data_IF_809179874001
#
_entry.id   IF_809179874001
#
_cell.length_a   1.000
_cell.length_b   1.000
_cell.length_c   1.000
_cell.angle_alpha   90.00
_cell.angle_beta   90.00
_cell.angle_gamma   90.00
#
_symmetry.space_group_name_H-M   'P 1'
#
loop_
_entity.id
_entity.type
_entity.pdbx_description
1 polymer ?
#
# COMPACT_ATOMS: atom_id res chain seq x y z
N UNK A 1 -7.58 -0.14 15.52
CA UNK A 1 -6.95 -0.56 14.48
C UNK A 1 -7.75 -1.19 13.09
N UNK A 2 -7.20 -1.36 11.89
CA UNK A 2 -7.58 -1.49 10.99
C UNK A 2 -8.74 -0.74 10.33
N UNK A 3 -9.31 0.34 11.25
CA UNK A 3 -10.60 1.24 10.59
C UNK A 3 -10.17 1.96 9.71
N UNK A 4 -8.67 2.43 9.05
CA UNK A 4 -8.42 3.22 8.27
C UNK A 4 -6.49 3.06 7.99
N UNK A 5 -6.96 2.37 6.84
CA UNK A 5 -4.71 2.06 6.25
C UNK A 5 -4.76 3.30 5.30
N UNK A 6 -3.30 4.00 5.38
CA UNK A 6 -3.30 4.78 4.18
C UNK A 6 -2.00 3.83 3.85
N UNK A 7 -1.98 4.07 2.07
CA UNK A 7 -0.93 3.74 1.12
C UNK A 7 -0.56 4.61 0.51
N UNK A 8 0.58 4.98 0.29
CA UNK A 8 1.58 5.56 -0.69
C UNK A 8 2.64 4.72 -0.77
N UNK A 9 3.55 4.88 -1.88
CA UNK A 9 4.64 4.82 -2.72
C UNK A 9 5.74 5.84 -2.65
N UNK A 10 6.92 5.60 -2.56
CA UNK A 10 7.86 6.19 -2.16
C UNK A 10 9.19 6.42 -2.83
N UNK A 11 9.32 6.39 -4.30
CA UNK A 11 10.52 6.75 -5.16
C UNK A 11 11.92 7.39 -4.01
N UNK A 12 12.75 6.95 -3.86
CA UNK A 12 14.00 7.14 -2.93
C UNK A 12 15.69 5.88 -3.53
N UNK A 13 16.43 6.77 -3.00
CA UNK A 13 17.38 5.83 -3.13
C UNK A 13 17.77 4.82 -2.24
N UNK A 14 17.09 3.82 -2.39
CA UNK A 14 16.95 3.37 -1.02
C UNK A 14 18.06 2.69 -0.65
N UNK A 15 18.96 1.92 -1.87
CA UNK A 15 19.87 1.75 -2.21
C UNK A 15 21.39 2.14 -2.16
N UNK A 16 20.86 3.87 -2.43
CA UNK A 16 22.64 4.26 -2.70
C UNK A 16 22.84 4.27 -4.11
N UNK A 17 24.33 3.91 -3.66
CA UNK A 17 24.93 3.71 -5.10
C UNK A 17 24.86 2.16 -5.70
N UNK A 18 24.39 1.55 -4.31
CA UNK A 18 25.19 -0.14 -4.16
C UNK A 18 23.88 -0.62 -5.12
N UNK A 19 23.09 -0.43 -5.41
CA UNK A 19 22.07 -1.29 -6.32
C UNK A 19 20.41 -0.29 -6.98
N UNK A 20 20.36 -0.70 -7.76
CA UNK A 20 19.14 0.40 -8.79
C UNK A 20 18.27 0.92 -7.77
N UNK A 21 17.69 2.27 -8.53
CA UNK A 21 16.63 3.36 -8.11
C UNK A 21 15.39 2.47 -8.15
N UNK A 22 14.67 2.22 -6.75
CA UNK A 22 13.54 1.60 -6.38
C UNK A 22 12.38 2.49 -5.78
N UNK A 23 11.11 2.25 -5.87
CA UNK A 23 9.82 2.34 -5.42
C UNK A 23 9.48 1.45 -4.30
N UNK A 24 9.37 2.01 -2.63
CA UNK A 24 8.98 1.30 -1.90
C UNK A 24 7.25 1.62 -1.87
N UNK A 25 6.66 0.43 -2.29
CA UNK A 25 5.24 0.72 -1.79
C UNK A 25 4.96 0.01 -0.18
N UNK A 26 4.04 1.04 0.44
CA UNK A 26 4.02 0.85 2.04
C UNK A 26 2.51 0.68 2.63
N UNK A 27 1.94 0.44 3.74
CA UNK A 27 0.30 1.04 4.09
C UNK A 27 1.02 0.67 5.94
N UNK A 28 0.30 1.61 6.36
CA UNK A 28 0.21 2.49 7.79
C UNK A 28 -1.01 1.95 8.63
N UNK A 29 -1.22 1.82 9.55
CA UNK A 29 -2.34 2.04 10.09
C UNK A 29 -2.44 3.69 10.40
N UNK A 30 -3.76 3.91 10.43
CA UNK A 30 -3.73 4.99 10.97
C UNK A 30 -3.81 5.81 12.23
N UNK A 31 -4.50 4.66 12.94
CA UNK A 31 -4.83 4.82 14.49
C UNK A 31 -3.01 4.67 15.18
N UNK A 32 -2.40 3.65 14.44
CA UNK A 32 -1.39 3.77 14.94
C UNK A 32 -0.13 4.17 14.63
N UNK A 33 -0.27 4.44 13.64
CA UNK A 33 0.69 4.76 12.60
C UNK A 33 1.69 3.91 12.58
N UNK A 34 1.14 2.82 12.29
CA UNK A 34 2.16 1.19 12.41
C UNK A 34 2.38 1.06 11.29
N UNK A 35 3.59 0.76 10.42
CA UNK A 35 4.04 0.02 9.09
C UNK A 35 3.83 -1.40 9.38
N UNK A 36 2.12 -1.64 8.53
CA UNK A 36 1.56 -3.03 8.23
C UNK A 36 1.94 -3.67 7.33
N UNK A 37 2.81 -3.07 5.66
CA UNK A 37 3.30 -4.28 4.46
C UNK A 37 4.28 -3.50 4.08
N UNK A 38 4.94 -3.62 3.21
CA UNK A 38 5.94 -2.92 2.87
C UNK A 38 6.55 -3.89 1.36
N UNK A 39 6.80 -2.91 0.27
CA UNK A 39 7.00 -3.88 -0.77
C UNK A 39 7.69 -3.56 -1.77
N UNK A 40 9.23 -3.23 -1.74
CA UNK A 40 9.89 -2.81 -3.13
C UNK A 40 9.55 -3.31 -4.55
N UNK A 41 9.53 -1.97 -5.66
CA UNK A 41 9.48 -2.54 -6.88
C UNK A 41 10.18 -1.56 -7.20
N UNK A 42 10.83 -1.37 -9.00
CA UNK A 42 11.40 -0.58 -9.63
C UNK A 42 10.39 0.05 -10.28
N UNK A 43 9.22 0.42 -9.71
CA UNK A 43 8.68 1.97 -10.28
C UNK A 43 7.04 1.48 -9.29
N UNK A 44 6.17 2.78 -9.17
CA UNK A 44 5.08 2.79 -8.67
C UNK A 44 4.23 1.75 -9.41
N UNK A 45 3.78 0.90 -8.91
CA UNK A 45 2.83 0.36 -10.52
C UNK A 45 1.56 -0.29 -9.05
N UNK A 46 0.70 -1.00 -9.73
CA UNK A 46 -0.74 -1.90 -9.71
C UNK A 46 -0.22 -2.67 -9.03
N UNK A 47 0.50 -3.36 -9.36
CA UNK A 47 1.22 -4.81 -8.78
C UNK A 47 2.12 -4.96 -7.26
N UNK A 48 2.64 -3.99 -7.21
CA UNK A 48 3.43 -3.08 -5.72
C UNK A 48 2.01 -2.90 -4.35
N UNK A 49 1.33 -2.32 -4.67
CA UNK A 49 -0.23 -2.10 -4.11
C UNK A 49 -0.61 -3.47 -3.89
N UNK A 50 -1.07 -4.13 -4.76
CA UNK A 50 -1.39 -5.50 -4.71
C UNK A 50 -0.73 -6.10 -3.50
N UNK A 51 0.70 -6.36 -3.79
CA UNK A 51 1.73 -7.30 -2.76
C UNK A 51 1.42 -6.60 -1.93
N UNK A 52 1.47 -5.22 -1.31
CA UNK A 52 0.86 -4.52 0.18
C UNK A 52 -0.02 -4.74 0.80
N UNK A 53 -1.36 -4.74 -0.68
CA UNK A 53 -2.27 -5.21 0.63
C UNK A 53 -2.63 -6.70 0.50
N UNK A 54 -1.94 -7.50 0.01
CA UNK A 54 -2.11 -8.94 -0.35
C UNK A 54 -1.23 -9.52 1.67
N UNK A 55 -0.12 -8.37 1.95
CA UNK A 55 0.62 -8.60 2.62
C UNK A 55 -0.26 -8.26 3.88
N UNK A 56 -0.66 -6.90 3.86
CA UNK A 56 -1.89 -6.81 4.75
C UNK A 56 -2.99 -7.83 5.35
N UNK A 57 -3.64 -7.90 4.67
CA UNK A 57 -4.89 -9.24 4.40
C UNK A 57 -4.69 -10.45 4.78
N UNK A 58 -3.43 -10.64 4.41
CA UNK A 58 -2.65 -12.10 5.21
C UNK A 58 -2.58 -12.24 6.61
N UNK A 59 -1.85 -10.89 6.75
CA UNK A 59 -0.97 -10.91 8.09
C UNK A 59 -2.54 -10.33 9.73
N UNK A 60 -3.26 -9.12 8.98
CA UNK A 60 -4.06 -8.66 10.17
C UNK A 60 -5.49 -8.66 9.50
N UNK A 61 -5.91 -9.07 8.05
CA UNK A 61 -7.25 -9.19 8.13
C UNK A 61 -7.70 -7.87 6.76
N UNK A 62 -8.44 -7.63 6.23
CA UNK A 62 -9.01 -6.53 5.63
C UNK A 62 -9.46 -5.29 6.35
N UNK A 63 -8.59 -4.35 6.48
CA UNK A 63 -9.09 -2.67 6.78
C UNK A 63 -10.63 -2.52 6.64
N UNK A 64 -11.62 -1.71 6.79
CA UNK A 64 -12.94 -0.88 6.73
C UNK A 64 -12.47 -0.10 5.39
N UNK A 65 -11.58 0.88 5.52
CA UNK A 65 -11.19 1.75 4.24
C UNK A 65 -9.28 1.92 4.23
N UNK A 66 -9.25 2.01 2.80
CA UNK A 66 -7.98 2.57 2.66
C UNK A 66 -8.17 4.08 1.91
N UNK A 67 -7.08 4.59 2.50
CA UNK A 67 -6.56 6.07 2.24
C UNK A 67 -5.69 6.57 1.04
N UNK A 68 -5.68 7.06 -0.04
CA UNK A 68 -4.44 6.77 -0.92
C UNK A 68 -4.57 8.03 -1.57
N UNK A 69 -3.90 8.85 -2.43
CA UNK A 69 -4.25 9.74 -3.07
C UNK A 69 -4.85 9.50 -4.60
N UNK A 70 -5.12 10.36 -5.45
CA UNK A 70 -5.73 10.03 -6.84
C UNK A 70 -4.65 9.48 -7.75
N UNK A 71 -4.01 8.60 -7.72
CA UNK A 71 -3.02 8.22 -8.88
C UNK A 71 -4.07 6.87 -9.46
N UNK A 72 -3.73 7.10 -10.49
CA UNK A 72 -4.68 6.32 -11.60
C UNK A 72 -4.67 4.82 -11.71
N UNK A 73 -3.80 4.08 -10.60
CA UNK A 73 -3.78 2.55 -10.42
C UNK A 73 -5.39 2.99 -9.47
N UNK A 74 -5.19 3.80 -8.25
CA UNK A 74 -6.60 3.43 -7.40
C UNK A 74 -7.89 3.92 -8.18
N UNK A 75 -8.18 5.53 -9.02
CA UNK A 75 -8.73 6.15 -9.47
C UNK A 75 -8.74 6.34 -11.00
N UNK A 76 -9.63 6.62 -12.05
CA UNK A 76 -9.84 6.37 -13.03
C UNK A 76 -9.96 8.19 -13.79
N UNK A 77 -8.65 8.38 -13.86
CA UNK A 77 -8.82 10.31 -13.86
C UNK A 77 -8.42 10.83 -15.36
N UNK A 78 -8.93 9.97 -16.25
CA UNK A 78 -9.28 10.19 -17.50
C UNK A 78 -10.42 10.17 -17.58
N UNK A 79 -10.94 11.23 -19.12
CA UNK A 79 -11.74 11.59 -19.70
C UNK A 79 -12.69 10.80 -20.75
N UNK A 80 -11.86 9.57 -20.88
CA UNK A 80 -12.29 8.41 -22.16
C UNK A 80 -13.85 7.86 -21.25
N UNK A 81 -14.90 7.27 -21.72
CA UNK A 81 -16.21 6.85 -21.65
C UNK A 81 -16.21 6.36 -22.34
N UNK A 82 -16.23 4.95 -22.66
CA UNK A 82 -16.97 3.66 -23.41
C UNK A 82 -18.73 4.25 -23.57
N UNK A 83 -19.00 3.75 -24.63
CA UNK A 83 -20.69 4.08 -24.98
C UNK A 83 -21.93 3.15 -23.62
N UNK A 84 -21.11 2.13 -23.38
CA UNK A 84 -21.50 1.30 -22.18
C UNK A 84 -21.29 2.44 -20.74
N UNK A 85 -20.18 2.50 -20.34
CA UNK A 85 -20.36 3.47 -18.99
C UNK A 85 -21.12 4.86 -19.58
N UNK A 86 -21.12 5.63 -20.41
CA UNK A 86 -22.21 6.84 -21.11
C UNK A 86 -23.55 6.39 -20.39
N UNK A 87 -23.96 5.07 -20.75
CA UNK A 87 -25.32 4.77 -20.80
C UNK A 87 -25.52 4.43 -19.15
N UNK A 88 -24.33 3.90 -18.43
CA UNK A 88 -24.72 3.50 -17.21
C UNK A 88 -24.48 4.96 -16.16
N UNK A 89 -24.02 5.92 -16.63
CA UNK A 89 -23.79 6.92 -15.89
C UNK A 89 -22.45 6.71 -14.89
N UNK A 90 -21.61 5.77 -15.29
CA UNK A 90 -20.66 5.27 -14.25
C UNK A 90 -19.66 4.83 -15.03
N UNK A 91 -18.12 5.33 -14.69
CA UNK A 91 -16.82 4.55 -15.19
C UNK A 91 -17.07 3.05 -14.75
N UNK A 92 -16.22 2.20 -15.36
CA UNK A 92 -15.83 1.17 -14.64
C UNK A 92 -14.47 1.13 -13.94
N UNK A 93 -14.02 0.86 -12.53
CA UNK A 93 -13.30 0.55 -11.69
C UNK A 93 -12.00 0.55 -12.25
N UNK A 94 -10.88 0.75 -11.74
CA UNK A 94 -9.53 0.43 -12.30
C UNK A 94 -9.55 -0.86 -11.82
N UNK A 95 -8.61 -1.81 -12.12
CA UNK A 95 -7.93 -3.12 -11.46
C UNK A 95 -7.81 -3.11 -9.88
N UNK A 96 -7.52 -2.39 -9.40
CA UNK A 96 -7.20 -1.95 -7.87
C UNK A 96 -8.67 -1.57 -7.37
N UNK A 97 -9.73 -0.90 -7.70
CA UNK A 97 -11.27 -0.48 -7.46
C UNK A 97 -11.23 -1.63 -7.41
N UNK A 98 -11.55 -2.18 -8.55
CA UNK A 98 -12.64 -3.98 -8.33
C UNK A 98 -12.00 -4.43 -7.17
N UNK A 99 -10.38 -4.67 -6.98
CA UNK A 99 -10.21 -5.56 -6.08
C UNK A 99 -10.89 -5.13 -4.81
N UNK A 100 -10.54 -3.67 -4.46
CA UNK A 100 -11.51 -3.18 -3.25
C UNK A 100 -12.76 -3.42 -3.30
N UNK A 101 -13.47 -3.55 -4.27
CA UNK A 101 -14.77 -3.58 -4.20
C UNK A 101 -15.28 -4.84 -4.06
N UNK A 102 -14.56 -6.05 -4.74
CA UNK A 102 -14.71 -7.52 -4.33
C UNK A 102 -14.27 -8.03 -2.96
N UNK A 103 -13.24 -7.05 -1.91
CA UNK A 103 -12.97 -7.29 -0.73
C UNK A 103 -13.67 -6.73 -0.22
N UNK A 104 -14.64 -5.77 -0.49
CA UNK A 104 -15.69 -4.61 0.39
C UNK A 104 -14.66 -3.39 1.54
N UNK A 105 -13.72 -3.55 1.03
CA UNK A 105 -12.72 -2.31 1.77
C UNK A 105 -13.26 -1.01 0.55
N UNK A 106 -13.58 0.35 1.75
CA UNK A 106 -13.92 1.36 0.90
C UNK A 106 -12.71 2.00 0.88
N UNK A 107 -12.57 3.13 -0.50
CA UNK A 107 -11.59 3.83 -0.81
C UNK A 107 -11.80 5.13 -0.78
N UNK A 108 -10.86 6.27 0.05
CA UNK A 108 -11.10 7.48 0.64
C UNK A 108 -9.82 8.13 0.17
N UNK A 109 -10.03 8.90 -1.83
CA UNK A 109 -9.40 9.66 -2.27
C UNK A 109 -8.32 10.86 -1.44
N UNK A 110 -7.80 11.11 -1.12
CA UNK A 110 -7.08 12.19 -0.41
C UNK A 110 -7.26 14.09 -1.32
N UNK A 111 -7.75 14.64 -0.74
CA UNK A 111 -8.30 15.74 -1.64
C UNK A 111 -6.94 16.73 -1.42
N UNK A 112 -5.85 17.01 -0.30
CA UNK A 112 -5.10 17.81 0.32
C UNK A 112 -3.39 16.71 0.26
N UNK A 113 -2.44 17.21 0.36
CA UNK A 113 -1.13 16.70 0.80
C UNK A 113 -1.17 16.01 2.34
N UNK A 114 -1.78 18.11 3.17
CA UNK A 114 -1.69 17.57 4.99
C UNK A 114 -2.73 16.63 4.88
N UNK A 115 -3.69 15.87 4.36
CA UNK A 115 -4.19 14.55 4.91
C UNK A 115 -3.28 13.72 4.78
N UNK A 116 -2.12 13.51 4.28
CA UNK A 116 -1.52 12.65 4.24
C UNK A 116 -0.01 12.37 5.28
N UNK A 117 -0.15 13.46 6.38
CA UNK A 117 1.26 13.72 6.82
C UNK A 117 1.55 12.29 7.77
N UNK A 118 0.61 11.73 7.99
CA UNK A 118 1.00 10.45 8.74
C UNK A 118 2.05 9.22 7.90
N UNK A 119 1.61 8.91 6.84
CA UNK A 119 2.31 8.29 5.65
C UNK A 119 3.69 9.01 5.34
N UNK A 120 3.74 10.14 5.43
CA UNK A 120 4.86 11.44 4.84
C UNK A 120 5.78 11.51 6.44
N UNK A 121 5.81 11.25 7.23
CA UNK A 121 6.32 11.16 8.73
C UNK A 121 7.06 10.00 8.32
N UNK A 122 5.90 8.68 8.24
CA UNK A 122 6.13 7.19 8.12
C UNK A 122 7.39 6.78 7.61
N UNK A 123 7.63 7.92 5.60
CA UNK A 123 8.78 7.61 4.63
C UNK A 123 9.82 8.07 5.29
N UNK A 124 9.74 9.56 6.14
CA UNK A 124 11.00 10.17 6.41
C UNK A 124 11.83 9.32 7.00
N UNK A 125 10.97 8.57 8.20
CA UNK A 125 11.79 7.59 9.46
C UNK A 125 12.21 6.74 8.76
N UNK A 126 11.55 6.05 7.27
CA UNK A 126 12.80 4.81 6.59
C UNK A 126 13.22 5.35 5.88
N UNK A 127 13.11 6.61 5.18
CA UNK A 127 14.63 7.01 4.93
C UNK A 127 16.07 7.65 5.62
N UNK A 128 15.21 7.62 6.75
CA UNK A 128 16.46 7.78 7.17
C UNK A 128 17.34 6.35 8.12
N UNK A 129 16.38 5.66 8.47
CA UNK A 129 16.63 4.12 9.10
C UNK A 129 16.80 2.71 7.89
N UNK A 130 15.73 2.84 7.09
CA UNK A 130 15.72 1.79 6.30
C UNK A 130 16.85 1.80 5.32
N UNK A 131 17.51 2.84 5.01
CA UNK A 131 18.80 2.84 3.86
C UNK A 131 19.96 2.68 4.73
N UNK A 132 20.07 3.79 6.03
CA UNK A 132 21.24 2.67 7.10
C UNK A 132 21.22 1.51 7.34
N UNK A 133 19.98 0.53 7.64
CA UNK A 133 19.79 -0.62 7.93
C UNK A 133 20.59 -1.30 6.23
N UNK A 134 19.64 -1.30 5.30
CA UNK A 134 20.26 -1.93 4.40
C UNK A 134 21.52 -1.57 3.96
N UNK A 135 22.55 -0.47 3.99
CA UNK A 135 23.92 -0.46 3.88
C UNK A 135 24.76 -0.99 5.34
N UNK A 136 24.41 -0.99 6.18
CA UNK A 136 24.90 -2.08 7.29
C UNK A 136 25.38 -3.68 7.04
N UNK A 137 24.22 -4.13 6.55
CA UNK A 137 23.74 -5.21 5.89
C UNK A 137 24.26 -5.67 4.65
N UNK A 138 24.89 -4.95 4.31
CA UNK A 138 25.36 -4.83 2.46
C UNK A 138 24.44 -5.47 1.56
N UNK A 139 22.90 -5.22 1.85
CA UNK A 139 21.81 -5.49 0.77
C UNK A 139 22.15 -4.41 -0.24
N UNK A 140 22.30 -5.24 -1.79
CA UNK A 140 22.49 -4.53 -2.61
C UNK A 140 21.58 -4.88 -4.11
N UNK A 141 20.34 -5.74 -4.09
CA UNK A 141 19.53 -6.13 -4.92
C UNK A 141 18.05 -5.83 -4.35
N UNK A 142 16.90 -5.91 -5.11
CA UNK A 142 15.82 -5.57 -4.72
C UNK A 142 15.07 -6.82 -3.75
N UNK A 143 15.36 -7.75 -4.02
CA UNK A 143 15.08 -9.61 -3.79
C UNK A 143 15.67 -9.42 -2.26
N UNK A 144 16.61 -9.44 -1.88
CA UNK A 144 17.06 -9.26 -0.58
C UNK A 144 16.47 -7.89 0.40
N UNK A 145 16.38 -6.86 -0.45
CA UNK A 145 15.80 -5.99 0.55
C UNK A 145 14.54 -6.17 0.54
N UNK A 146 13.68 -6.56 -0.05
CA UNK A 146 12.03 -7.30 -0.32
C UNK A 146 12.44 -8.48 0.88
N UNK A 147 13.42 -9.13 1.05
CA UNK A 147 13.46 -10.51 2.33
C UNK A 147 13.76 -9.75 3.26
N UNK A 148 14.43 -8.32 3.64
CA UNK A 148 14.07 -7.89 4.52
C UNK A 148 13.45 -7.05 5.25
N UNK A 149 12.90 -6.66 4.61
CA UNK A 149 11.38 -5.70 5.35
C UNK A 149 10.33 -6.33 6.16
N UNK A 150 10.12 -7.84 6.64
CA UNK A 150 9.53 -7.96 7.50
C UNK A 150 10.05 -7.81 8.77
N UNK A 151 11.49 -8.55 9.09
CA UNK A 151 12.24 -8.06 10.39
C UNK A 151 12.56 -7.04 10.43
N UNK A 152 12.95 -6.01 9.40
CA UNK A 152 12.47 -4.14 10.08
C UNK A 152 11.45 -3.40 10.23
N UNK A 153 10.21 -4.23 9.78
CA UNK A 153 9.09 -4.07 10.39
C UNK A 153 8.94 -4.15 11.64
N UNK A 154 9.44 -5.27 11.88
CA UNK A 154 9.21 -5.99 13.28
C UNK A 154 9.92 -5.17 14.44
N UNK A 155 11.03 -5.14 14.31
CA UNK A 155 12.39 -4.50 14.82
C UNK A 155 11.63 -2.45 14.71
N UNK A 156 10.98 -2.11 13.75
CA UNK A 156 10.66 -1.12 13.67
C UNK A 156 8.89 -0.48 14.74
N UNK A 157 8.20 -1.67 14.66
CA UNK A 157 6.79 -1.13 15.23
C UNK A 157 7.14 -1.10 16.48
N UNK A 158 7.89 -1.96 17.63
CA UNK A 158 7.45 -1.61 18.79
C UNK A 158 8.01 -0.09 19.45
N UNK A 159 9.16 0.37 18.44
CA UNK A 159 9.56 1.58 18.49
C UNK A 159 8.78 2.90 18.43
N UNK A 160 8.23 2.75 17.46
CA UNK A 160 7.43 3.96 16.56
C UNK A 160 5.86 4.16 16.90
N UNK A 161 4.95 3.17 17.08
CA UNK A 161 3.99 2.44 17.30
C UNK A 161 3.14 3.75 18.64
N UNK A 162 2.10 4.43 18.30
CA UNK A 162 1.43 5.04 19.39
C UNK A 162 -0.05 3.76 20.10
N UNK A 163 -0.30 3.67 20.99
CA UNK A 163 -1.59 3.54 21.17
C UNK A 163 -2.73 4.48 20.83
N UNK A 164 -3.74 2.81 19.83
CA UNK A 164 -5.06 3.71 19.30
C UNK A 164 -5.74 4.24 20.23
N UNK A 165 -6.45 5.72 19.89
CA UNK A 165 -7.33 6.02 20.60
C UNK A 165 -8.59 5.05 20.97
N UNK A 166 -9.10 4.37 20.19
CA UNK A 166 -9.57 3.13 20.55
C UNK A 166 -9.16 1.59 20.07
N UNK A 167 -8.67 0.92 20.89
CA UNK A 167 -7.91 -0.31 21.05
C UNK A 167 -8.77 -1.34 20.28
N UNK A 168 -10.22 -1.27 20.10
CA UNK A 168 -10.92 -2.47 19.37
C UNK A 168 -10.46 -2.32 17.90
N UNK A 169 -10.05 -3.83 17.69
CA UNK A 169 -9.72 -4.51 16.09
C UNK A 169 -10.88 -4.06 14.76
N UNK A 170 -10.65 -3.03 14.14
CA UNK A 170 -11.63 -2.99 13.44
C UNK A 170 -11.12 -3.73 11.60
N UNK A 171 -10.50 -4.93 11.98
CA UNK A 171 -10.17 -6.02 10.85
C UNK A 171 -10.77 -6.71 10.48
N UNK A 172 -11.45 -6.95 9.20
CA UNK A 172 -12.23 -8.17 8.97
C UNK A 172 -11.24 -9.50 8.30
N UNK A 173 -11.95 -10.71 8.44
CA UNK A 173 -11.32 -11.75 7.84
C UNK A 173 -11.28 -11.94 6.26
N UNK A 174 -9.91 -11.98 6.16
CA UNK A 174 -9.71 -12.25 4.27
C UNK A 174 -10.23 -13.25 3.85
N UNK A 175 -10.72 -13.48 2.34
CA UNK A 175 -11.07 -14.47 2.01
C UNK A 175 -10.57 -15.62 1.65
N UNK A 176 -10.76 -16.94 1.42
CA UNK A 176 -9.82 -17.81 1.44
C UNK A 176 -9.35 -17.96 -0.17
N UNK A 177 -9.87 -16.94 -1.03
CA UNK A 177 -9.88 -16.79 -2.14
C UNK A 177 -9.40 -15.71 -2.88
N UNK A 178 -8.01 -14.82 -1.60
CA UNK A 178 -7.61 -13.76 -1.60
C UNK A 178 -6.93 -13.47 -2.73
N UNK A 179 -5.76 -14.65 -3.70
CA UNK A 179 -5.11 -14.61 -4.43
C UNK A 179 -5.84 -14.51 -5.87
N UNK A 180 -7.34 -15.10 -5.66
CA UNK A 180 -7.97 -14.73 -7.12
C UNK A 180 -8.45 -13.55 -7.03
N UNK A 181 -9.00 -12.73 -6.09
CA UNK A 181 -9.70 -11.57 -5.83
C UNK A 181 -8.02 -10.34 -6.68
N UNK A 182 -7.02 -10.46 -5.94
CA UNK A 182 -5.90 -10.05 -6.38
C UNK A 182 -5.56 -9.84 -7.98
N UNK A 183 -6.08 -11.30 -8.13
CA UNK A 183 -5.55 -11.34 -9.96
C UNK A 183 -6.06 -10.01 -11.04
N UNK A 184 -5.49 -10.28 -11.82
CA UNK A 184 -5.34 -8.86 -13.04
C UNK A 184 -6.07 -10.26 -13.98
N UNK A 185 -7.62 -9.18 -14.00
CA UNK A 185 -8.60 -9.89 -14.76
C UNK A 185 -8.82 -9.16 -16.23
N UNK A 186 -8.51 -9.70 -17.73
CA UNK A 186 -8.99 -9.18 -18.73
C UNK A 186 -9.90 -9.71 -19.61
N UNK A 187 -10.78 -9.21 -20.14
CA UNK A 187 -11.98 -9.65 -21.26
C UNK A 187 -10.77 -10.16 -22.38
N UNK A 188 -11.14 -11.44 -22.99
CA UNK A 188 -10.40 -11.94 -24.29
C UNK A 188 -12.02 -10.93 -25.11
N UNK A 189 -11.76 -9.98 -26.08
CA UNK A 189 -12.24 -9.59 -27.52
C UNK A 189 -12.09 -10.56 -28.43
#
# INVERSE_FOLDING_TARGET
MGALVQLDASPFAWLEDRGPAMTLHGAIDDATGTGVALCFRPTEDLHGYATVLQQLCTTYGRPLALYGDRFGVFVRNDAHWTLDEQLRGTQDPTHFGRILQELGIGFIAAHSPQAKGRIERFWQTLQDRLVSELRLRGISTMEAANAFLPEFLADLTPRFARAPADPTPAWRPAPRDLAAVLSCRYTRV
#
